data_IF_775795810396
#
_entry.id   IF_775795810396
#
_cell.length_a   1.000
_cell.length_b   1.000
_cell.length_c   1.000
_cell.angle_alpha   90.00
_cell.angle_beta   90.00
_cell.angle_gamma   90.00
#
_symmetry.space_group_name_H-M   'P 1'
#
loop_
_entity.id
_entity.type
_entity.pdbx_description
1 polymer ?
#
# COMPACT_ATOMS: atom_id res chain seq x y z
N UNK A 1 -7.19 -10.76 4.17
CA UNK A 1 -7.81 -10.03 3.13
C UNK A 1 -8.28 -8.75 3.37
N UNK A 2 -8.00 -7.65 3.21
CA UNK A 2 -8.28 -6.43 3.65
C UNK A 2 -9.11 -5.27 2.34
N UNK A 3 -9.95 -4.42 2.48
CA UNK A 3 -10.70 -3.43 1.62
C UNK A 3 -9.65 -2.01 0.76
N UNK A 4 -9.82 -1.70 0.25
CA UNK A 4 -8.93 -0.83 -0.57
C UNK A 4 -8.84 0.00 0.70
N UNK A 5 -9.13 0.96 1.72
CA UNK A 5 -8.37 1.73 2.40
C UNK A 5 -7.75 0.93 3.76
N UNK A 6 -8.03 -0.46 3.72
CA UNK A 6 -7.18 -1.11 5.02
C UNK A 6 -5.58 -1.71 3.72
N UNK A 7 -6.05 -1.83 3.04
CA UNK A 7 -4.76 -2.41 1.71
C UNK A 7 -3.96 -0.88 1.77
N UNK A 8 -4.43 0.25 1.45
CA UNK A 8 -3.89 1.46 1.44
C UNK A 8 -3.34 1.49 2.88
N UNK A 9 -3.82 1.34 4.29
CA UNK A 9 -3.20 1.93 5.38
C UNK A 9 -1.99 0.82 5.23
N UNK A 10 -1.71 -0.57 5.34
CA UNK A 10 -1.03 -1.47 5.37
C UNK A 10 0.06 -0.80 4.67
N UNK A 11 0.02 -0.92 3.06
CA UNK A 11 1.27 -0.65 2.69
C UNK A 11 1.60 0.75 2.52
N UNK A 12 0.95 1.66 2.78
CA UNK A 12 1.06 3.03 3.58
C UNK A 12 1.12 3.91 2.12
N UNK A 13 0.19 3.65 1.22
CA UNK A 13 0.37 3.86 0.10
C UNK A 13 -1.19 5.46 0.46
N UNK A 14 -0.69 6.40 -0.74
CA UNK A 14 -1.79 7.42 -0.31
C UNK A 14 -3.10 7.01 -0.89
N UNK A 15 -4.36 7.84 -0.49
CA UNK A 15 -5.27 7.26 -0.67
C UNK A 15 -5.55 7.98 -2.02
N UNK A 16 -6.54 7.27 -3.03
CA UNK A 16 -6.56 7.63 -4.32
C UNK A 16 -5.38 6.98 -4.90
N UNK A 17 -4.46 6.75 -4.80
CA UNK A 17 -3.32 5.45 -5.40
C UNK A 17 -3.97 3.95 -5.29
N UNK A 18 -2.72 3.38 -6.08
CA UNK A 18 -3.10 2.24 -6.47
C UNK A 18 -2.24 1.24 -5.29
N UNK A 19 -2.72 0.36 -4.33
CA UNK A 19 -2.05 0.09 -3.42
C UNK A 19 -0.60 -0.81 -3.51
N UNK A 20 -0.88 -1.34 -5.09
CA UNK A 20 0.86 -1.97 -5.49
C UNK A 20 1.45 -1.56 -6.59
N UNK A 21 1.20 -0.60 -7.32
CA UNK A 21 1.43 -0.61 -8.41
C UNK A 21 1.56 1.35 -8.36
N UNK A 22 2.86 1.96 -9.47
CA UNK A 22 2.72 3.49 -9.41
C UNK A 22 1.91 3.72 -10.62
N UNK A 23 0.61 3.24 -11.10
CA UNK A 23 -0.13 3.46 -11.94
C UNK A 23 -0.45 4.77 -11.34
N UNK A 24 -0.63 6.26 -12.08
CA UNK A 24 -1.14 7.76 -11.67
C UNK A 24 -2.77 7.13 -11.38
N UNK A 25 -3.23 7.99 -10.49
CA UNK A 25 -4.33 7.98 -9.81
C UNK A 25 -5.27 8.34 -10.95
N UNK A 26 -5.31 9.02 -11.85
CA UNK A 26 -6.08 9.44 -12.71
C UNK A 26 -6.33 7.67 -13.91
N UNK A 27 -5.71 6.93 -14.12
CA UNK A 27 -5.97 5.57 -14.59
C UNK A 27 -6.07 4.59 -14.04
N UNK A 28 -6.34 4.62 -12.39
CA UNK A 28 -6.71 3.39 -12.17
C UNK A 28 -7.91 2.60 -12.21
N UNK A 29 -7.42 1.33 -12.67
CA UNK A 29 -8.51 -0.12 -13.22
C UNK A 29 -7.78 0.15 -14.34
N UNK A 30 -6.88 0.92 -14.95
CA UNK A 30 -6.32 0.09 -16.35
C UNK A 30 -5.52 -0.93 -16.05
N UNK A 31 -5.64 -2.05 -17.74
CA UNK A 31 -5.67 -3.33 -17.24
C UNK A 31 -3.99 -3.38 -17.59
N UNK A 32 -3.18 -2.14 -18.29
CA UNK A 32 -2.14 -2.48 -18.13
C UNK A 32 -1.17 -2.73 -17.12
N UNK A 33 -0.12 -3.40 -17.37
CA UNK A 33 1.02 -3.50 -16.36
C UNK A 33 1.69 -2.64 -15.98
N UNK A 34 1.70 -2.46 -14.82
CA UNK A 34 2.37 -1.15 -14.54
C UNK A 34 3.71 -1.58 -13.20
N UNK A 35 4.58 -1.06 -12.50
CA UNK A 35 5.71 -1.13 -12.25
C UNK A 35 5.47 -1.27 -10.39
N UNK A 36 6.28 -1.96 -10.06
CA UNK A 36 5.89 -2.34 -8.13
C UNK A 36 5.90 -0.73 -7.38
N UNK A 37 5.69 -0.51 -6.50
CA UNK A 37 6.44 0.26 -5.91
C UNK A 37 7.75 -0.25 -5.43
N UNK A 38 8.61 1.11 -5.77
CA UNK A 38 10.01 0.53 -5.14
C UNK A 38 10.27 0.35 -3.52
N UNK A 39 10.59 -0.75 -3.13
CA UNK A 39 10.48 -1.42 -1.72
C UNK A 39 12.15 -0.54 -1.46
N UNK A 40 12.71 -0.50 -2.21
CA UNK A 40 14.12 0.25 -1.37
C UNK A 40 13.84 1.79 -0.93
N UNK A 41 13.13 2.73 -1.91
CA UNK A 41 13.13 3.76 -2.56
C UNK A 41 12.39 4.36 -1.00
N UNK A 42 11.40 3.27 -0.50
CA UNK A 42 10.61 3.46 0.59
C UNK A 42 10.93 3.10 1.55
N UNK A 43 11.74 2.27 2.09
CA UNK A 43 12.48 1.87 3.06
C UNK A 43 13.30 2.79 3.26
N UNK A 44 14.29 3.20 2.28
CA UNK A 44 15.06 4.83 2.47
C UNK A 44 14.47 6.16 3.20
N UNK A 45 12.84 6.02 2.71
CA UNK A 45 12.62 7.56 3.25
C UNK A 45 12.51 6.95 4.51
N UNK A 46 11.43 5.89 4.63
CA UNK A 46 11.43 5.19 6.56
C UNK A 46 12.24 5.55 7.75
N UNK A 47 13.97 5.39 7.07
CA UNK A 47 14.91 4.97 7.43
C UNK A 47 15.02 6.56 8.21
N UNK A 48 14.59 7.41 7.76
CA UNK A 48 14.73 8.78 8.17
C UNK A 48 13.56 9.65 9.24
N UNK A 49 12.53 8.41 9.64
CA UNK A 49 11.77 8.80 10.13
C UNK A 49 12.62 9.28 11.82
N UNK A 50 13.36 8.77 12.54
CA UNK A 50 13.83 9.68 13.40
C UNK A 50 14.86 10.86 13.28
N UNK A 51 14.61 11.03 11.98
CA UNK A 51 15.75 12.31 11.65
C UNK A 51 14.42 13.82 11.36
N UNK A 52 15.25 14.69 10.93
CA UNK A 52 14.29 16.33 10.90
C UNK A 52 13.22 16.02 10.49
N UNK A 53 11.83 16.46 11.12
CA UNK A 53 10.85 16.09 10.07
C UNK A 53 10.15 16.87 8.83
N UNK A 54 10.91 17.47 8.38
CA UNK A 54 10.90 17.99 7.48
C UNK A 54 11.64 17.31 6.37
N UNK A 55 12.62 16.65 6.26
CA UNK A 55 13.40 15.81 5.84
C UNK A 55 12.52 14.47 5.15
N UNK A 56 12.10 13.83 6.74
CA UNK A 56 11.25 12.70 7.08
C UNK A 56 9.97 12.70 5.66
N UNK A 57 9.39 13.74 5.88
CA UNK A 57 7.99 14.60 5.01
C UNK A 57 8.42 14.59 3.96
N UNK A 58 9.84 15.21 3.55
CA UNK A 58 9.93 15.46 2.14
C UNK A 58 10.09 14.13 1.66
N UNK A 59 10.89 13.12 2.02
CA UNK A 59 11.38 12.14 1.45
C UNK A 59 10.18 10.96 1.36
N UNK A 60 9.68 10.95 2.03
CA UNK A 60 8.53 10.55 2.32
C UNK A 60 7.32 10.82 0.98
N UNK A 61 7.10 12.16 0.52
CA UNK A 61 6.74 12.22 -0.57
C UNK A 61 7.19 12.21 -2.15
N UNK A 62 8.57 12.36 -1.64
CA UNK A 62 9.11 11.87 -2.67
C UNK A 62 9.03 10.73 -3.25
N UNK A 63 9.01 9.96 -2.69
CA UNK A 63 8.81 8.11 -2.53
C UNK A 63 7.08 7.66 -3.03
N UNK A 64 6.35 8.85 -2.57
CA UNK A 64 4.70 8.41 -3.04
C UNK A 64 4.17 7.96 -2.23
N UNK A 65 4.50 8.13 -0.51
CA UNK A 65 3.84 7.20 0.71
C UNK A 65 3.73 7.93 1.44
N UNK A 66 2.78 7.65 2.42
CA UNK A 66 1.90 8.58 3.94
C UNK A 66 3.05 8.23 4.28
N UNK A 67 3.23 9.42 5.27
CA UNK A 67 3.95 9.55 6.67
C UNK A 67 3.63 8.56 7.97
N UNK A 68 4.17 7.52 7.83
CA UNK A 68 4.52 6.52 8.82
C UNK A 68 5.71 6.15 9.21
N UNK A 69 5.34 6.39 10.80
CA UNK A 69 6.58 6.19 11.51
C UNK A 69 6.99 4.66 11.77
N UNK A 70 7.89 3.73 11.26
CA UNK A 70 8.07 2.75 11.49
C UNK A 70 6.71 1.57 11.88
N UNK A 71 6.68 1.23 10.10
CA UNK A 71 5.70 0.18 9.37
C UNK A 71 6.11 -1.02 9.89
N UNK A 72 5.37 -2.14 10.04
CA UNK A 72 5.81 -3.51 10.93
C UNK A 72 6.37 -3.64 10.41
N UNK A 73 6.68 -3.56 8.60
CA UNK A 73 6.98 -4.50 7.64
C UNK A 73 8.29 -3.91 7.21
N UNK A 74 9.05 -3.10 7.99
CA UNK A 74 10.29 -2.11 7.42
C UNK A 74 11.52 -3.29 8.05
N UNK A 75 11.64 -4.13 8.94
CA UNK A 75 12.34 -5.05 9.35
C UNK A 75 12.30 -6.06 8.52
N UNK A 76 11.28 -6.36 7.53
CA UNK A 76 11.16 -8.20 6.97
C UNK A 76 12.03 -7.73 5.18
N UNK A 77 13.53 -8.06 5.47
CA UNK A 77 13.82 -7.47 4.11
C UNK A 77 13.94 -8.62 2.94
N UNK A 78 13.42 -9.64 3.33
CA UNK A 78 13.04 -10.76 2.53
C UNK A 78 11.17 -10.64 1.30
N UNK A 79 10.57 -9.40 1.91
CA UNK A 79 9.19 -9.55 1.85
C UNK A 79 8.89 -8.10 1.36
N UNK A 80 8.71 -7.75 0.41
CA UNK A 80 7.67 -7.07 -0.67
C UNK A 80 6.16 -7.27 -0.19
N UNK A 81 6.06 -6.18 0.66
CA UNK A 81 4.12 -5.88 0.87
C UNK A 81 3.80 -5.59 -0.40
N UNK A 82 4.11 -5.14 -1.25
CA UNK A 82 3.33 -4.69 -2.67
C UNK A 82 2.95 -5.83 -3.29
N UNK A 83 3.75 -7.11 -3.42
CA UNK A 83 3.22 -8.07 -4.17
C UNK A 83 2.54 -8.91 -3.20
N UNK A 84 2.42 -8.86 -2.19
CA UNK A 84 1.12 -9.29 -0.71
C UNK A 84 0.13 -9.20 -0.94
N UNK A 85 -0.18 -7.84 -1.48
CA UNK A 85 -1.54 -7.07 -1.65
C UNK A 85 -2.61 -7.89 -3.17
N UNK A 86 -3.55 -8.62 -2.48
CA UNK A 86 -4.61 -8.62 -3.24
C UNK A 86 -5.21 -8.08 -3.48
N UNK A 87 -6.26 -8.61 -4.95
CA UNK A 87 -7.45 -7.80 -5.85
C UNK A 87 -8.33 -7.77 -4.61
N UNK A 88 -8.93 -6.30 -4.43
CA UNK A 88 -9.92 -6.20 -3.54
C UNK A 88 -11.04 -6.92 -4.14
N UNK A 89 -11.67 -7.18 -5.20
CA UNK A 89 -12.49 -8.50 -5.90
C UNK A 89 -12.25 -9.60 -4.61
N UNK A 90 -10.97 -9.77 -4.69
CA UNK A 90 -11.23 -10.69 -3.49
C UNK A 90 -11.81 -10.62 -1.75
N UNK A 91 -11.87 -9.16 -1.55
CA UNK A 91 -12.44 -9.22 -0.43
C UNK A 91 -13.88 -8.95 -0.46
N UNK A 92 -14.21 -8.86 -1.94
CA UNK A 92 -15.71 -8.45 -1.83
C UNK A 92 -16.42 -9.45 -2.14
N UNK A 93 -15.67 -10.42 -2.65
CA UNK A 93 -16.78 -12.03 -3.09
C UNK A 93 -16.47 -12.63 -1.56
N UNK A 94 -15.42 -12.52 -1.03
CA UNK A 94 -15.24 -13.20 0.91
C UNK A 94 -16.60 -12.54 1.59
N UNK A 95 -16.60 -11.10 1.19
CA UNK A 95 -17.99 -10.59 2.16
C UNK A 95 -19.29 -11.15 1.52
N UNK A 96 -19.30 -11.45 -0.12
CA UNK A 96 -20.56 -11.55 -0.28
C UNK A 96 -20.95 -13.34 0.03
N UNK A 97 -19.90 -14.15 -0.15
CA UNK A 97 -20.35 -15.54 0.31
C UNK A 97 -20.27 -15.49 1.89
N UNK A 98 -20.03 -15.14 2.96
CA UNK A 98 -20.05 -15.08 4.31
C UNK A 98 -21.25 -14.61 4.70
N UNK A 99 -21.87 -13.20 3.91
CA UNK A 99 -23.28 -12.38 3.65
C UNK A 99 -24.54 -13.51 3.57
N UNK A 100 -23.79 -14.47 2.68
CA UNK A 100 -25.21 -15.18 2.02
C UNK A 100 -24.85 -16.65 2.87
N UNK A 101 -23.97 -17.11 3.58
CA UNK A 101 -24.09 -18.08 4.62
C UNK A 101 -24.60 -17.92 5.58
N UNK A 102 -24.55 -16.45 6.15
CA UNK A 102 -25.06 -16.21 7.65
C UNK A 102 -26.10 -15.70 7.65
N UNK A 103 -27.03 -15.60 6.38
CA UNK A 103 -28.56 -15.01 6.13
C UNK A 103 -29.07 -16.50 5.81
N UNK A 104 -28.66 -17.79 5.78
CA UNK A 104 -29.58 -18.80 5.89
C UNK A 104 -29.71 -19.65 6.90
#
# INVERSE_FOLDING_TARGET
VGDYPEQTLVGGCVYGHCPKCTVPPENLGDPGTHLLHDLEVILNAFSLADSNSATFNKACRDAGVKLIYHPFWEDLPYINIYCSIMLDILHQLCQGVIKHLVAW
#
